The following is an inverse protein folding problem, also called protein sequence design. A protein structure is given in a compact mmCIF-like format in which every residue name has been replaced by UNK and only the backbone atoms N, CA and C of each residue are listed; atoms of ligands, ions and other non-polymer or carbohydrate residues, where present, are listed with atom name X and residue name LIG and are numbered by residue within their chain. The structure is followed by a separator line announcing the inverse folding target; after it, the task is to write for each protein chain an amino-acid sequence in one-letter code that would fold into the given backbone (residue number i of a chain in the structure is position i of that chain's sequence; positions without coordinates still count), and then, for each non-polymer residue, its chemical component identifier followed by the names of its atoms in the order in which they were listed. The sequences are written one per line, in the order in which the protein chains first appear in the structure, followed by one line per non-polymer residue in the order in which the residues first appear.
data_IF_619018387727
#
_entry.id   IF_619018387727
#
_cell.length_a   1.000
_cell.length_b   1.000
_cell.length_c   1.000
_cell.angle_alpha   90.00
_cell.angle_beta   90.00
_cell.angle_gamma   90.00
#
_symmetry.space_group_name_H-M   'P 1'
#
loop_
_entity.id
_entity.type
_entity.pdbx_description
1 polymer ?
#
# COMPACT_ATOMS: atom_id res chain seq x y z
N UNK A 1 7.21 32.17 15.78
CA UNK A 1 7.40 31.57 15.32
C UNK A 1 5.69 30.80 15.13
N UNK A 2 5.42 30.17 13.98
CA UNK A 2 4.06 29.07 14.13
C UNK A 2 4.54 28.17 14.74
N UNK A 3 3.90 27.53 15.75
CA UNK A 3 4.70 26.21 16.44
C UNK A 3 4.26 25.11 15.17
N UNK A 4 5.38 24.14 15.17
CA UNK A 4 5.69 22.94 14.61
C UNK A 4 4.34 22.20 13.83
N UNK A 5 3.95 21.78 13.19
CA UNK A 5 2.63 21.44 12.69
C UNK A 5 2.60 19.71 13.66
N UNK A 6 1.85 19.66 14.26
CA UNK A 6 1.64 18.53 15.21
C UNK A 6 1.64 17.16 13.83
N UNK A 7 2.48 15.94 14.62
CA UNK A 7 2.76 14.56 13.47
C UNK A 7 1.42 13.65 13.67
N UNK A 8 0.70 13.86 14.94
CA UNK A 8 -0.95 13.77 15.21
C UNK A 8 -2.02 13.66 14.35
N UNK A 9 -2.32 14.92 14.07
CA UNK A 9 -2.92 15.60 13.84
C UNK A 9 -2.92 16.59 12.86
N UNK A 10 -4.05 17.28 11.62
CA UNK A 10 -3.63 18.26 11.00
C UNK A 10 -4.49 19.54 11.58
N UNK A 11 -5.55 19.27 12.03
CA UNK A 11 -5.98 20.81 12.76
C UNK A 11 -6.43 21.92 11.84
N UNK A 12 -7.10 21.32 10.72
CA UNK A 12 -7.17 22.40 9.35
C UNK A 12 -8.56 23.17 9.43
N UNK A 13 -9.36 23.41 10.10
CA UNK A 13 -10.29 24.42 10.33
C UNK A 13 -11.42 25.48 9.46
N UNK A 14 -10.57 25.97 8.36
CA UNK A 14 -11.43 26.64 7.32
C UNK A 14 -10.95 26.29 6.18
N UNK A 15 -11.63 26.80 5.33
CA UNK A 15 -11.17 26.71 3.44
C UNK A 15 -9.78 27.37 3.61
N UNK A 16 -9.54 28.83 3.82
CA UNK A 16 -8.86 29.24 3.78
C UNK A 16 -6.99 28.93 4.33
N UNK A 17 -7.58 28.12 5.36
CA UNK A 17 -6.17 27.54 6.00
C UNK A 17 -5.79 25.90 5.03
N UNK A 18 -6.76 25.26 4.82
CA UNK A 18 -6.81 24.17 3.84
C UNK A 18 -5.90 24.85 2.41
N UNK A 19 -6.27 25.80 1.30
CA UNK A 19 -6.14 26.27 0.57
C UNK A 19 -4.71 26.90 1.08
N UNK A 20 -3.72 27.37 1.74
CA UNK A 20 -2.70 28.04 2.30
C UNK A 20 -2.04 26.50 2.12
N UNK A 21 -2.46 25.63 3.08
CA UNK A 21 -1.89 24.52 2.92
C UNK A 21 -1.39 23.30 2.18
N UNK A 22 -2.09 23.47 1.15
CA UNK A 22 -2.07 23.17 -0.77
C UNK A 22 -1.50 23.57 -1.67
N UNK A 23 -1.15 25.31 -1.18
CA UNK A 23 -0.63 25.88 -2.21
C UNK A 23 -1.63 26.06 -3.30
N UNK A 24 -3.29 26.57 -2.91
CA UNK A 24 -3.97 26.68 -4.01
C UNK A 24 -4.83 27.56 -3.50
N UNK A 25 -5.89 28.09 -4.31
CA UNK A 25 -6.86 29.47 -4.26
C UNK A 25 -7.85 28.64 -3.61
N UNK A 26 -8.60 29.12 -2.55
CA UNK A 26 -9.96 28.36 -1.74
C UNK A 26 -10.62 28.34 -3.31
N UNK A 27 -11.41 28.94 -4.33
CA UNK A 27 -11.74 28.59 -5.46
C UNK A 27 -12.03 27.87 -6.40
N UNK A 28 -10.47 27.62 -6.40
CA UNK A 28 -9.63 26.34 -7.41
C UNK A 28 -10.12 24.44 -6.44
N UNK A 29 -10.16 24.84 -4.94
CA UNK A 29 -9.92 23.82 -4.14
C UNK A 29 -11.55 23.11 -4.34
N UNK A 30 -12.54 24.57 -4.38
CA UNK A 30 -14.13 24.09 -4.31
C UNK A 30 -14.26 23.87 -5.59
N UNK A 31 -13.79 24.27 -6.78
CA UNK A 31 -13.98 23.83 -8.08
C UNK A 31 -13.81 22.25 -8.43
N UNK A 32 -12.70 22.04 -7.86
CA UNK A 32 -12.21 20.86 -7.81
C UNK A 32 -12.96 19.67 -7.27
N UNK A 33 -13.70 20.02 -6.02
CA UNK A 33 -14.57 19.22 -5.58
C UNK A 33 -15.55 19.08 -5.97
N UNK A 34 -16.53 19.97 -6.64
CA UNK A 34 -17.32 20.24 -6.76
C UNK A 34 -17.35 18.92 -8.68
N UNK A 35 -16.64 19.09 -8.67
CA UNK A 35 -15.98 18.37 -10.23
C UNK A 35 -15.65 16.77 -10.14
N UNK A 36 -15.25 16.64 -8.83
CA UNK A 36 -14.29 15.52 -8.32
C UNK A 36 -14.14 14.18 -9.29
N UNK A 37 -16.14 13.38 -9.21
CA UNK A 37 -16.33 12.44 -9.87
C UNK A 37 -16.08 12.31 -11.20
N UNK A 38 -15.98 13.98 -12.12
CA UNK A 38 -16.12 13.44 -13.13
C UNK A 38 -14.72 13.98 -14.10
N UNK A 39 -13.74 14.21 -12.64
CA UNK A 39 -12.27 14.63 -13.18
C UNK A 39 -11.35 13.11 -13.09
N UNK A 40 -12.14 11.78 -13.51
CA UNK A 40 -11.26 11.09 -14.08
C UNK A 40 -11.23 9.93 -15.04
N UNK A 41 -10.42 9.58 -15.64
CA UNK A 41 -10.55 8.30 -16.57
C UNK A 41 -10.49 7.40 -15.95
N UNK A 42 -10.94 6.28 -16.69
CA UNK A 42 -11.04 4.62 -15.94
C UNK A 42 -10.06 4.17 -16.98
N UNK A 43 -9.14 3.58 -16.60
CA UNK A 43 -8.52 2.38 -17.53
C UNK A 43 -8.24 0.75 -16.86
N UNK A 44 -8.22 -0.43 -18.00
CA UNK A 44 -8.61 -1.94 -17.37
C UNK A 44 -7.45 -2.44 -17.33
N UNK A 45 -6.78 -2.71 -16.28
CA UNK A 45 -5.31 -3.38 -16.44
C UNK A 45 -5.85 -5.22 -16.30
N UNK A 46 -5.47 -5.81 -16.87
CA UNK A 46 -4.89 -7.42 -16.47
C UNK A 46 -4.42 -7.51 -14.93
N UNK A 47 -5.15 -8.46 -14.54
CA UNK A 47 -4.82 -9.10 -13.05
C UNK A 47 -3.44 -10.07 -13.25
N UNK A 48 -2.68 -9.84 -12.61
CA UNK A 48 -1.32 -11.05 -12.64
C UNK A 48 -1.80 -12.47 -12.82
N UNK A 49 -2.82 -12.28 -12.10
CA UNK A 49 -3.41 -14.25 -12.16
C UNK A 49 -3.55 -14.37 -13.21
N UNK A 50 -3.98 -13.28 -14.15
CA UNK A 50 -4.85 -13.93 -15.38
C UNK A 50 -6.51 -13.75 -15.29
N UNK A 51 -6.69 -13.73 -14.70
CA UNK A 51 -8.25 -13.56 -13.75
C UNK A 51 -8.54 -12.30 -13.63
N UNK A 52 -9.44 -11.71 -14.47
CA UNK A 52 -10.48 -10.22 -14.37
C UNK A 52 -9.14 -9.07 -14.55
N UNK A 53 -9.66 -8.28 -14.02
CA UNK A 53 -9.21 -6.63 -14.47
C UNK A 53 -8.99 -6.03 -12.97
N UNK A 54 -7.98 -5.13 -12.96
CA UNK A 54 -7.73 -3.71 -12.23
C UNK A 54 -8.49 -2.65 -12.98
N UNK A 55 -9.18 -1.92 -12.56
CA UNK A 55 -9.71 -0.71 -12.79
C UNK A 55 -8.82 0.25 -12.08
N UNK A 56 -8.34 0.92 -13.05
CA UNK A 56 -6.96 2.41 -12.85
C UNK A 56 -8.39 3.14 -12.76
N UNK A 57 -8.12 4.52 -11.64
CA UNK A 57 -8.81 6.09 -12.00
C UNK A 57 -7.64 6.75 -12.01
N UNK A 58 -8.01 7.58 -13.47
CA UNK A 58 -6.41 8.13 -13.72
C UNK A 58 -7.14 10.11 -13.48
N UNK A 59 -6.76 10.20 -12.33
CA UNK A 59 -7.26 11.78 -12.25
C UNK A 59 -7.02 13.14 -13.47
N UNK A 60 -7.50 13.94 -13.90
CA UNK A 60 -6.86 14.90 -14.87
C UNK A 60 -5.91 15.67 -13.97
N UNK A 61 -5.30 16.74 -14.58
CA UNK A 61 -4.05 17.43 -14.24
C UNK A 61 -3.85 18.43 -13.24
N UNK A 62 -5.37 19.00 -12.91
CA UNK A 62 -5.49 19.69 -11.90
C UNK A 62 -5.70 18.40 -10.22
N UNK A 63 -6.80 17.71 -10.83
CA UNK A 63 -7.14 16.92 -9.56
C UNK A 63 -5.57 16.44 -8.98
N UNK A 64 -4.88 15.32 -9.95
CA UNK A 64 -3.51 15.17 -10.01
C UNK A 64 -2.61 15.67 -8.58
N UNK A 65 -2.43 17.34 -9.36
CA UNK A 65 -1.95 17.96 -8.73
C UNK A 65 -2.26 18.08 -7.28
N UNK A 66 -3.48 18.18 -7.22
CA UNK A 66 -3.95 18.86 -5.61
C UNK A 66 -4.10 17.74 -4.73
N UNK A 67 -4.24 16.40 -4.89
CA UNK A 67 -3.70 15.28 -4.79
C UNK A 67 -2.54 15.02 -4.42
N UNK A 68 -1.56 15.49 -5.07
CA UNK A 68 0.11 15.47 -4.77
C UNK A 68 0.21 16.52 -3.44
N UNK A 69 -0.36 17.35 -3.57
CA UNK A 69 -0.44 18.11 -2.17
C UNK A 69 -0.76 17.81 -1.26
N UNK A 70 -2.41 16.85 -1.45
CA UNK A 70 -2.85 16.33 0.14
C UNK A 70 -1.91 15.12 0.37
N UNK A 71 -1.02 14.61 -0.54
CA UNK A 71 0.12 13.50 -0.20
C UNK A 71 1.25 13.96 0.68
N UNK A 72 1.63 15.22 0.13
CA UNK A 72 2.76 15.65 0.50
C UNK A 72 2.01 16.46 2.53
N UNK A 73 1.34 16.84 2.50
CA UNK A 73 -0.43 17.12 3.79
C UNK A 73 0.03 15.91 4.62
N UNK A 74 -0.30 14.94 4.20
CA UNK A 74 -0.89 13.43 4.80
C UNK A 74 0.85 12.70 5.47
N UNK A 75 1.27 12.89 4.42
CA UNK A 75 3.10 12.46 4.99
C UNK A 75 3.31 13.17 6.13
N UNK A 76 3.11 14.34 6.53
CA UNK A 76 3.36 14.72 7.94
C UNK A 76 2.68 14.31 9.25
N UNK A 77 1.83 13.01 8.86
CA UNK A 77 1.39 12.26 9.78
C UNK A 77 1.57 10.98 10.11
N UNK A 78 2.31 10.39 11.61
CA UNK A 78 2.12 9.30 11.80
C UNK A 78 1.53 8.19 11.49
N UNK A 79 2.38 7.27 11.07
CA UNK A 79 1.45 6.05 10.54
C UNK A 79 1.78 4.86 11.39
N UNK A 80 0.95 3.42 10.99
CA UNK A 80 1.07 2.55 11.87
C UNK A 80 2.99 2.17 11.46
N UNK A 81 3.45 1.34 12.51
CA UNK A 81 5.34 1.27 12.86
C UNK A 81 4.90 -0.64 12.13
N UNK A 82 3.76 -1.10 11.70
CA UNK A 82 3.50 -2.22 11.37
C UNK A 82 3.46 -2.07 9.82
N UNK A 83 3.04 -1.28 9.58
CA UNK A 83 2.63 -1.08 7.97
C UNK A 83 4.14 -0.39 6.99
N UNK A 84 4.35 -1.10 5.96
CA UNK A 84 5.59 -1.36 4.55
C UNK A 84 5.24 -0.59 3.37
N UNK A 85 4.32 -0.14 3.39
CA UNK A 85 3.75 0.00 1.85
C UNK A 85 3.92 1.54 1.46
N UNK A 86 4.48 2.13 0.69
CA UNK A 86 4.23 3.97 0.26
C UNK A 86 4.49 4.63 1.15
N UNK A 87 6.00 3.67 2.27
CA UNK A 87 6.55 4.55 2.93
C UNK A 87 7.91 5.24 2.97
N UNK A 88 8.72 6.44 3.20
CA UNK A 88 10.16 6.36 2.71
C UNK A 88 10.98 5.69 4.13
N UNK A 89 11.91 4.91 3.14
CA UNK A 89 12.77 3.66 3.92
C UNK A 89 12.07 2.44 4.73
N UNK A 90 10.64 2.18 4.17
CA UNK A 90 10.20 1.02 4.20
C UNK A 90 9.85 0.25 2.98
N UNK A 91 9.83 -0.79 2.74
CA UNK A 91 9.49 -1.74 1.51
C UNK A 91 8.87 -3.32 1.83
N UNK A 92 8.55 -3.83 0.63
CA UNK A 92 8.31 -5.04 0.54
C UNK A 92 9.25 -5.94 1.39
N UNK A 93 10.62 -5.74 1.07
CA UNK A 93 11.64 -6.07 1.72
C UNK A 93 11.96 -5.96 3.55
N UNK A 94 11.61 -4.93 3.94
CA UNK A 94 11.70 -4.59 5.66
C UNK A 94 10.28 -5.09 5.91
N UNK A 95 9.29 -5.20 5.22
CA UNK A 95 7.97 -6.39 5.65
C UNK A 95 8.20 -7.80 6.21
N UNK A 96 9.61 -8.51 5.03
CA UNK A 96 9.44 -9.81 4.62
C UNK A 96 10.95 -10.08 6.00
N UNK A 97 11.88 -9.00 6.25
CA UNK A 97 12.06 -9.00 7.40
C UNK A 97 11.67 -9.43 8.74
N UNK A 98 10.61 -9.19 9.26
CA UNK A 98 9.63 -9.40 10.23
C UNK A 98 9.30 -11.04 10.40
N UNK A 99 9.44 -11.77 9.01
CA UNK A 99 8.77 -12.65 9.27
C UNK A 99 10.07 -13.92 8.62
N UNK A 100 11.19 -13.51 8.91
CA UNK A 100 12.54 -14.31 8.22
C UNK A 100 12.63 -15.56 9.23
N UNK A 101 12.67 -16.45 9.39
CA UNK A 101 13.45 -17.93 10.15
C UNK A 101 12.16 -18.00 11.42
N UNK A 102 10.66 -18.03 10.49
CA UNK A 102 10.04 -18.28 11.57
C UNK A 102 8.82 -19.60 11.12
N UNK A 103 9.10 -20.36 12.27
CA UNK A 103 8.18 -21.62 12.50
C UNK A 103 6.59 -21.81 11.20
N UNK A 104 6.11 -21.07 11.27
CA UNK A 104 5.05 -20.92 10.86
C UNK A 104 4.61 -19.06 10.26
N UNK A 105 3.56 -19.10 9.24
CA UNK A 105 3.60 -17.59 8.33
C UNK A 105 2.39 -17.62 8.23
N UNK A 106 1.62 -16.79 8.16
CA UNK A 106 0.17 -17.17 8.22
C UNK A 106 0.03 -15.57 7.51
N UNK A 107 -0.62 -15.75 5.95
CA UNK A 107 -0.90 -14.35 4.91
C UNK A 107 -2.23 -14.15 5.02
N UNK A 108 -2.77 -13.24 5.12
CA UNK A 108 -4.26 -13.04 4.06
C UNK A 108 -4.00 -11.97 3.50
N UNK A 109 -5.10 -11.57 2.69
CA UNK A 109 -4.61 -10.20 1.58
C UNK A 109 -6.72 -9.78 1.92
N UNK A 110 -6.62 -8.14 1.50
CA UNK A 110 -8.06 -7.31 1.57
C UNK A 110 -8.59 -7.76 0.06
N UNK A 111 -9.51 -8.31 -0.06
CA UNK A 111 -10.72 -8.16 -1.93
C UNK A 111 -10.32 -6.58 -2.04
N UNK A 112 -10.32 -6.24 -3.08
CA UNK A 112 -10.11 -4.80 -3.68
C UNK A 112 -10.15 -3.56 -2.25
N UNK A 113 -8.40 -3.78 -2.11
CA UNK A 113 -8.56 -2.89 -1.44
C UNK A 113 -8.48 -1.51 -0.92
N UNK A 114 -8.07 -0.44 -1.69
CA UNK A 114 -8.62 1.19 -2.22
C UNK A 114 -10.14 1.53 -2.49
N UNK A 115 -10.53 0.60 -3.66
CA UNK A 115 -12.40 0.69 -4.19
C UNK A 115 -13.11 0.53 -2.54
N UNK A 116 -12.45 -0.69 -1.59
CA UNK A 116 -13.06 -0.39 -0.66
C UNK A 116 -12.78 0.19 0.98
N UNK A 117 -12.22 1.03 0.57
CA UNK A 117 -11.94 2.03 2.01
C UNK A 117 -13.12 3.66 1.20
N UNK A 118 -14.09 3.78 2.11
CA UNK A 118 -14.83 4.19 1.75
C UNK A 118 -15.07 5.71 2.23
N UNK A 119 -15.90 6.41 1.28
CA UNK A 119 -15.74 7.91 1.56
C UNK A 119 -15.79 8.20 3.00
N UNK A 120 -16.80 7.08 3.53
CA UNK A 120 -16.54 7.10 5.31
C UNK A 120 -15.58 7.19 5.82
N UNK A 121 -15.26 6.53 5.72
CA UNK A 121 -13.84 6.10 6.34
C UNK A 121 -12.98 7.13 6.17
N UNK A 122 -12.84 7.56 5.18
CA UNK A 122 -12.03 8.73 4.23
C UNK A 122 -12.69 9.91 5.17
N UNK A 123 -14.12 10.50 5.24
CA UNK A 123 -14.70 11.12 6.43
C UNK A 123 -14.20 11.30 7.65
N UNK A 124 -14.72 9.78 8.21
CA UNK A 124 -14.21 9.74 9.42
C UNK A 124 -12.71 10.21 9.84
N UNK A 125 -11.49 9.81 9.19
CA UNK A 125 -10.34 9.79 9.47
C UNK A 125 -9.99 11.69 8.90
N UNK A 126 -10.60 12.12 7.97
CA UNK A 126 -10.21 13.49 8.34
C UNK A 126 -10.88 14.38 9.40
N UNK A 127 -12.40 14.10 10.22
CA UNK A 127 -12.67 14.58 10.65
C UNK A 127 -12.64 14.39 12.10
N UNK A 128 -12.67 13.07 12.71
CA UNK A 128 -12.06 12.64 14.01
C UNK A 128 -11.16 12.45 14.80
N UNK A 129 -9.94 11.90 13.49
CA UNK A 129 -8.33 11.67 13.58
C UNK A 129 -7.67 12.71 13.30
N UNK A 130 -7.74 12.93 12.39
CA UNK A 130 -6.82 14.50 11.69
C UNK A 130 -7.60 16.21 12.53
N UNK A 131 -8.66 15.70 12.68
CA UNK A 131 -9.54 16.76 13.46
C UNK A 131 -9.54 18.17 12.60
N UNK A 132 -10.04 17.84 11.30
CA UNK A 132 -10.70 18.91 10.09
C UNK A 132 -11.88 19.36 10.75
N UNK A 133 -12.10 20.45 10.24
CA UNK A 133 -13.45 21.10 10.48
C UNK A 133 -14.82 20.46 9.32
N UNK A 134 -16.05 20.45 9.58
CA UNK A 134 -16.90 19.59 9.04
C UNK A 134 -16.83 20.29 7.38
N UNK A 135 -16.21 21.70 6.62
CA UNK A 135 -16.42 21.96 5.80
C UNK A 135 -15.28 21.26 4.63
N UNK A 136 -14.08 21.56 5.74
CA UNK A 136 -13.09 21.43 5.56
C UNK A 136 -12.53 19.47 4.80
N UNK A 137 -13.28 19.00 5.64
CA UNK A 137 -13.43 17.52 5.81
C UNK A 137 -14.25 17.18 4.35
N UNK A 138 -15.35 17.67 4.03
CA UNK A 138 -16.14 17.52 2.97
C UNK A 138 -15.69 17.80 1.70
N UNK A 139 -15.20 18.14 1.58
CA UNK A 139 -14.05 19.10 0.46
C UNK A 139 -12.94 18.04 0.40
N UNK A 140 -11.80 17.16 1.61
CA UNK A 140 -10.70 16.96 1.23
C UNK A 140 -11.72 15.68 1.26
N UNK A 141 -12.58 14.85 1.93
CA UNK A 141 -13.25 13.73 0.75
C UNK A 141 -13.56 13.47 -0.31
N UNK A 142 -14.32 14.80 -0.83
CA UNK A 142 -14.44 14.44 -2.32
C UNK A 142 -13.16 14.46 -3.43
N UNK A 143 -12.06 15.52 -2.86
CA UNK A 143 -11.23 15.42 -3.44
C UNK A 143 -9.91 13.92 -3.37
N UNK A 144 -10.41 13.51 -2.58
CA UNK A 144 -10.07 11.69 -1.88
C UNK A 144 -10.29 10.70 -2.59
N UNK A 145 -11.46 10.96 -3.15
CA UNK A 145 -12.63 9.88 -3.33
C UNK A 145 -12.93 10.07 -4.98
N UNK A 146 -13.71 8.64 -5.19
CA UNK A 146 -13.98 8.95 -6.74
C UNK A 146 -15.07 7.36 -6.46
N UNK A 147 -16.08 7.41 -7.15
CA UNK A 147 -17.18 6.01 -7.12
C UNK A 147 -17.34 5.61 -5.61
N UNK A 148 -17.63 6.59 -5.02
CA UNK A 148 -17.69 5.84 -3.05
C UNK A 148 -16.44 5.37 -2.38
N UNK A 149 -15.03 5.35 -2.63
CA UNK A 149 -14.29 5.11 -2.50
C UNK A 149 -12.93 5.56 -2.83
N UNK A 150 -11.78 5.04 -2.80
CA UNK A 150 -10.24 5.56 -2.65
C UNK A 150 -10.30 4.72 -4.14
N UNK A 151 -9.83 5.97 -5.25
CA UNK A 151 -9.13 5.62 -6.46
C UNK A 151 -7.86 4.76 -6.05
N UNK A 152 -7.89 3.94 -7.08
CA UNK A 152 -6.53 3.26 -7.58
C UNK A 152 -5.83 4.04 -8.16
N UNK A 153 -4.77 4.14 -7.95
CA UNK A 153 -4.03 4.95 -8.77
C UNK A 153 -3.26 6.42 -8.22
N UNK A 154 -4.26 7.33 -7.45
CA UNK A 154 -3.76 8.52 -6.95
C UNK A 154 -2.83 8.42 -6.22
N UNK A 155 -2.27 9.74 -6.03
CA UNK A 155 -0.85 9.92 -5.05
C UNK A 155 -0.60 9.98 -4.11
N UNK A 156 -2.08 10.15 -3.15
CA UNK A 156 -2.95 9.80 -1.92
C UNK A 156 -3.24 8.94 -1.31
N UNK A 157 -3.87 8.04 -1.98
CA UNK A 157 -4.40 6.74 -1.80
C UNK A 157 -3.65 5.83 -0.92
N UNK A 158 -2.67 5.42 -0.76
CA UNK A 158 -1.92 4.70 -0.42
C UNK A 158 -1.17 5.29 1.08
N UNK A 159 -1.41 7.02 1.32
CA UNK A 159 -1.41 7.53 2.97
C UNK A 159 -2.47 7.27 3.29
N UNK A 160 -4.09 7.82 2.92
CA UNK A 160 -5.13 7.71 3.30
C UNK A 160 -5.47 5.84 3.80
N UNK A 161 -4.89 4.81 2.73
CA UNK A 161 -5.06 3.32 3.18
C UNK A 161 -4.39 3.01 4.23
N UNK A 162 -2.57 3.36 4.34
CA UNK A 162 -2.29 3.20 5.60
C UNK A 162 -3.05 4.17 7.02
N UNK A 163 -3.45 5.53 6.68
CA UNK A 163 -3.97 6.54 8.11
C UNK A 163 -5.50 5.71 8.74
N UNK A 164 -6.52 5.07 7.32
CA UNK A 164 -7.43 4.43 7.48
C UNK A 164 -7.11 3.22 8.60
N UNK A 165 -6.36 2.37 8.13
CA UNK A 165 -5.91 1.05 8.74
C UNK A 165 -5.15 1.36 10.06
N UNK A 166 -4.46 2.52 11.05
CA UNK A 166 -4.34 2.39 12.04
C UNK A 166 -4.91 1.61 12.97
N UNK A 167 -6.14 1.76 13.50
CA UNK A 167 -6.67 1.63 14.08
C UNK A 167 -6.68 -0.19 14.34
N UNK A 168 -6.80 -0.69 12.69
CA UNK A 168 -6.77 -2.08 12.89
C UNK A 168 -5.58 -2.42 12.84
N UNK A 169 -3.82 -2.43 12.50
CA UNK A 169 -2.87 -2.16 12.58
C UNK A 169 -3.02 -2.62 14.02
N UNK A 170 -3.29 -1.46 14.81
CA UNK A 170 -2.69 -1.75 16.64
C UNK A 170 -3.71 -2.73 17.21
N UNK A 171 -4.69 -3.12 16.69
CA UNK A 171 -5.54 -4.26 17.18
C UNK A 171 -4.97 -5.22 17.03
N UNK A 172 -4.30 -5.46 15.51
CA UNK A 172 -3.84 -7.06 15.07
C UNK A 172 -2.36 -7.19 15.93
N UNK A 173 -1.74 -5.90 15.90
CA UNK A 173 -0.35 -5.61 17.08
C UNK A 173 -1.00 -6.17 18.13
N UNK A 174 -1.73 -5.57 19.44
CA UNK A 174 -2.12 -6.33 20.29
C UNK A 174 -2.70 -7.76 20.53
N UNK A 175 -3.38 -8.73 19.46
CA UNK A 175 -3.43 -9.49 19.27
C UNK A 175 -2.39 -10.48 19.45
N UNK A 176 -1.47 -10.10 18.62
CA UNK A 176 0.23 -10.90 17.88
C UNK A 176 0.81 -10.70 19.55
N UNK A 177 1.17 -9.92 19.76
CA UNK A 177 1.66 -9.38 21.40
C UNK A 177 1.36 -10.81 22.66
N UNK A 178 0.22 -10.83 22.75
CA UNK A 178 -0.27 -11.78 23.75
C UNK A 178 -0.22 -13.44 23.15
N UNK A 179 -0.28 -13.34 21.91
CA UNK A 179 -0.01 -15.08 21.17
C UNK A 179 1.69 -15.40 20.50
N UNK A 180 2.30 -13.92 21.28
CA UNK A 180 4.09 -13.89 20.76
C UNK A 180 4.12 -14.25 19.15
N UNK A 181 3.34 -13.59 18.54
CA UNK A 181 3.81 -13.78 17.20
C UNK A 181 3.65 -12.28 16.81
N UNK A 182 4.42 -11.87 15.22
CA UNK A 182 5.30 -10.82 14.49
C UNK A 182 3.93 -10.60 13.51
N UNK A 183 4.13 -9.36 13.40
CA UNK A 183 2.49 -8.86 12.66
C UNK A 183 3.31 -7.22 11.67
N UNK A 184 2.87 -8.06 10.16
CA UNK A 184 3.19 -6.60 9.52
C UNK A 184 2.55 -6.44 8.27
N UNK A 185 1.95 -5.20 7.96
CA UNK A 185 0.88 -4.98 6.49
C UNK A 185 2.04 -4.61 5.69
N UNK A 186 1.35 -4.33 4.40
CA UNK A 186 2.11 -4.44 2.99
C UNK A 186 1.15 -4.36 2.11
N UNK A 187 0.50 -3.04 2.02
CA UNK A 187 -0.40 -2.47 0.85
C UNK A 187 -2.15 -2.99 1.87
N UNK A 188 -2.20 -3.98 0.77
CA UNK A 188 -3.47 -5.12 1.01
C UNK A 188 -3.36 -6.46 1.81
N UNK A 189 -1.75 -6.55 1.95
CA UNK A 189 -1.19 -8.32 2.52
C UNK A 189 -1.05 -8.05 3.95
N UNK A 190 -1.54 -9.13 4.40
CA UNK A 190 -1.50 -9.19 6.22
C UNK A 190 -0.13 -10.34 6.34
N UNK A 191 0.54 -10.02 7.54
CA UNK A 191 1.40 -10.90 7.45
C UNK A 191 1.14 -11.55 8.94
N UNK A 192 1.20 -12.57 9.01
CA UNK A 192 1.69 -13.03 10.96
C UNK A 192 2.55 -14.02 10.82
N UNK A 193 3.54 -14.04 11.55
CA UNK A 193 4.53 -15.14 11.96
C UNK A 193 4.70 -15.48 13.16
N UNK A 194 5.07 -16.96 13.50
CA UNK A 194 5.74 -17.28 15.47
C UNK A 194 5.88 -18.79 15.20
N UNK A 195 6.00 -19.49 15.98
CA UNK A 195 5.99 -20.61 16.79
C UNK A 195 4.73 -21.09 16.56
N UNK A 196 3.50 -20.97 16.51
CA UNK A 196 2.15 -21.89 16.48
C UNK A 196 1.16 -20.80 16.23
N UNK A 197 0.77 -21.02 15.03
CA UNK A 197 -0.59 -20.40 14.83
C UNK A 197 -1.85 -21.24 15.02
N UNK A 198 -2.70 -20.86 15.88
CA UNK A 198 -3.65 -20.94 16.27
C UNK A 198 -5.03 -20.65 15.56
N UNK A 199 -5.92 -21.87 15.40
CA UNK A 199 -7.30 -21.53 14.72
C UNK A 199 -8.14 -20.24 15.13
N UNK A 200 -8.20 -20.51 16.82
CA UNK A 200 -8.96 -19.38 17.78
C UNK A 200 -8.06 -17.79 17.42
N UNK A 201 -6.71 -17.85 16.93
CA UNK A 201 -6.08 -16.43 17.01
C UNK A 201 -6.53 -15.61 15.33
N UNK A 202 -6.61 -16.95 14.22
CA UNK A 202 -7.07 -16.50 12.94
C UNK A 202 -8.68 -16.44 12.99
N UNK A 203 -9.54 -17.07 13.81
CA UNK A 203 -10.94 -16.36 13.99
C UNK A 203 -10.78 -15.00 14.28
N UNK A 204 -10.19 -14.30 15.47
CA UNK A 204 -9.89 -13.43 16.17
C UNK A 204 -9.64 -12.22 15.11
N UNK A 205 -8.48 -12.91 14.16
CA UNK A 205 -8.26 -11.80 12.97
C UNK A 205 -8.97 -11.51 12.37
N UNK A 206 -9.73 -12.60 11.74
CA UNK A 206 -11.34 -12.42 10.71
C UNK A 206 -12.22 -11.14 11.71
N UNK A 207 -12.45 -11.74 12.55
CA UNK A 207 -13.41 -10.55 13.33
C UNK A 207 -13.01 -9.64 13.11
N UNK A 208 -11.62 -8.85 13.60
CA UNK A 208 -11.11 -7.35 13.89
C UNK A 208 -11.16 -6.92 12.38
N UNK A 209 -10.79 -7.80 11.36
CA UNK A 209 -10.62 -6.88 9.86
C UNK A 209 -12.26 -7.00 9.75
N UNK A 210 -13.55 -8.26 9.88
CA UNK A 210 -14.19 -7.85 9.58
C UNK A 210 -14.98 -6.15 10.13
N UNK A 211 -14.74 -5.63 11.29
CA UNK A 211 -15.48 -4.93 12.38
C UNK A 211 -14.48 -3.51 11.45
N UNK A 212 -13.45 -3.32 11.22
CA UNK A 212 -13.07 -2.62 10.48
C UNK A 212 -13.35 -2.13 9.30
N UNK A 213 -14.07 -3.20 8.79
CA UNK A 213 -15.07 -2.82 7.45
C UNK A 213 -14.33 -3.54 6.00
N UNK A 214 -13.37 -3.72 6.25
CA UNK A 214 -12.13 -4.58 4.77
C UNK A 214 -12.52 -6.11 4.37
N UNK A 215 -13.23 -6.20 3.36
CA UNK A 215 -13.47 -7.53 3.12
C UNK A 215 -12.17 -7.90 2.90
N UNK A 216 -12.34 -9.42 3.22
CA UNK A 216 -11.00 -10.38 2.70
C UNK A 216 -11.10 -11.40 1.67
N UNK A 217 -9.75 -11.49 0.96
CA UNK A 217 -9.97 -12.84 -0.13
C UNK A 217 -9.71 -13.84 0.32
N UNK A 218 -10.27 -14.43 0.10
CA UNK A 218 -10.57 -16.36 0.78
C UNK A 218 -9.51 -16.95 0.03
N UNK A 219 -9.21 -16.99 -1.53
CA UNK A 219 -8.30 -17.38 -2.13
C UNK A 219 -6.98 -17.10 -1.94
N UNK A 220 -6.85 -16.22 -1.27
CA UNK A 220 -5.30 -15.90 -0.90
C UNK A 220 -5.08 -15.85 0.54
N UNK A 221 -5.92 -16.26 1.17
CA UNK A 221 -5.78 -17.10 2.74
C UNK A 221 -4.20 -18.32 2.82
N UNK A 222 -3.14 -18.20 3.72
CA UNK A 222 -1.95 -18.88 3.45
C UNK A 222 -1.75 -19.36 4.71
N UNK A 223 -1.67 -20.36 5.17
CA UNK A 223 -0.87 -20.91 6.13
C UNK A 223 0.24 -22.16 5.93
N UNK A 224 1.66 -22.05 6.37
CA UNK A 224 2.28 -22.43 5.43
C UNK A 224 3.77 -22.50 6.66
N UNK A 225 3.77 -24.03 7.35
CA UNK A 225 5.03 -23.76 8.19
C UNK A 225 6.73 -24.30 7.44
N UNK A 226 7.42 -24.05 8.53
CA UNK A 226 8.75 -23.88 7.84
C UNK A 226 9.69 -24.72 7.33
N UNK A 227 9.28 -25.92 7.06
CA UNK A 227 9.77 -27.30 6.07
C UNK A 227 9.36 -26.70 4.89
N UNK A 228 7.57 -25.93 4.57
CA UNK A 228 7.54 -25.53 3.57
C UNK A 228 8.16 -24.24 2.89
N UNK A 229 8.34 -24.28 1.49
CA UNK A 229 8.36 -22.67 1.27
C UNK A 229 7.56 -21.61 1.51
N UNK A 230 8.13 -20.86 1.99
CA UNK A 230 7.69 -19.69 2.98
C UNK A 230 7.50 -18.41 1.89
N UNK A 231 6.58 -17.65 1.88
CA UNK A 231 6.81 -16.44 1.02
C UNK A 231 6.11 -15.38 1.59
N UNK A 232 6.77 -14.24 1.71
CA UNK A 232 6.11 -12.86 2.15
C UNK A 232 6.29 -11.80 1.26
N UNK A 233 5.21 -10.94 0.87
CA UNK A 233 5.19 -9.99 -0.38
C UNK A 233 6.13 -10.57 -1.55
N UNK A 234 5.94 -12.01 -2.17
CA UNK A 234 7.00 -12.03 -3.02
C UNK A 234 8.17 -12.38 -2.39
N UNK A 235 8.63 -12.76 -1.23
CA UNK A 235 10.42 -13.11 -0.82
C UNK A 235 9.89 -14.43 -0.44
N UNK A 236 11.10 -15.04 -0.14
CA UNK A 236 11.29 -16.50 0.53
C UNK A 236 12.02 -16.25 2.22
N UNK A 237 11.16 -16.42 3.22
CA UNK A 237 11.75 -15.89 4.52
C UNK A 237 11.81 -17.68 5.61
N UNK A 238 12.14 -17.96 5.19
CA UNK A 238 12.60 -19.51 5.64
C UNK A 238 14.33 -19.23 6.03
N UNK A 239 14.57 -18.14 5.71
CA UNK A 239 16.10 -17.98 6.09
C UNK A 239 16.60 -16.94 6.84
N UNK A 240 17.57 -16.41 7.46
CA UNK A 240 17.78 -15.59 8.01
C UNK A 240 17.76 -13.97 7.39
N UNK A 241 17.58 -13.87 6.26
CA UNK A 241 17.21 -12.61 5.36
C UNK A 241 16.44 -13.65 4.49
N UNK A 242 15.43 -12.17 3.76
CA UNK A 242 14.42 -12.62 2.78
C UNK A 242 15.35 -12.91 1.52
N UNK A 243 14.86 -13.80 0.54
CA UNK A 243 15.16 -13.57 -0.44
C UNK A 243 14.66 -13.50 -1.76
N UNK A 244 14.86 -13.40 -3.03
CA UNK A 244 14.13 -13.50 -4.34
C UNK A 244 13.79 -15.58 -4.37
N UNK A 245 12.92 -15.50 -4.56
CA UNK A 245 12.54 -17.37 -5.13
C UNK A 245 13.38 -17.94 -6.35
N UNK A 246 13.92 -18.87 -5.90
CA UNK A 246 15.03 -19.30 -7.29
C UNK A 246 13.97 -19.73 -8.78
N UNK A 247 12.87 -19.55 -9.09
CA UNK A 247 12.19 -19.58 -10.09
C UNK A 247 11.91 -18.07 -10.53
N UNK A 248 11.63 -17.18 -10.32
CA UNK A 248 11.94 -15.85 -10.35
C UNK A 248 13.36 -15.42 -10.59
N UNK A 249 14.50 -16.17 -10.03
CA UNK A 249 16.03 -15.44 -10.67
C UNK A 249 15.89 -16.13 -11.42
N UNK A 250 15.75 -17.29 -11.79
CA UNK A 250 15.91 -18.34 -12.95
C UNK A 250 15.25 -17.28 -14.37
N UNK A 251 14.03 -17.00 -14.17
CA UNK A 251 13.37 -15.88 -15.22
C UNK A 251 13.91 -15.02 -15.31
N UNK A 252 14.71 -14.20 -14.38
CA UNK A 252 15.32 -12.84 -14.85
C UNK A 252 16.74 -13.27 -15.37
N UNK A 253 17.58 -14.56 -15.45
CA UNK A 253 18.26 -14.86 -16.43
C UNK A 253 18.49 -15.36 -17.14
N UNK A 254 17.25 -15.82 -17.29
CA UNK A 254 16.95 -16.30 -19.16
C UNK A 254 16.47 -15.21 -19.66
N UNK A 255 15.71 -14.34 -19.09
CA UNK A 255 15.23 -12.95 -19.85
C UNK A 255 17.03 -12.09 -20.30
N UNK A 256 17.66 -12.08 -19.28
CA UNK A 256 19.17 -11.25 -19.47
C UNK A 256 20.34 -12.12 -20.56
N UNK A 257 19.90 -13.45 -20.31
CA UNK A 257 20.58 -14.49 -21.20
C UNK A 257 20.28 -14.08 -23.05
N UNK A 258 19.02 -14.63 -22.86
CA UNK A 258 17.68 -13.84 -24.08
C UNK A 258 18.26 -12.72 -24.98
N UNK A 259 18.63 -11.55 -24.16
CA UNK A 259 18.82 -10.31 -24.68
C UNK A 259 20.45 -10.13 -24.99
N UNK A 260 21.11 -10.78 -24.68
CA UNK A 260 22.57 -10.91 -24.43
C UNK A 260 23.26 -11.98 -25.77
N UNK A 261 22.36 -12.73 -26.15
CA UNK A 261 23.19 -13.52 -26.99
C UNK A 261 22.47 -13.69 -28.53
N UNK A 262 21.21 -13.30 -28.16
CA UNK A 262 21.02 -13.22 -29.46
C UNK A 262 20.16 -12.44 -30.11
N UNK A 263 20.59 -12.25 -31.01
CA UNK A 263 19.86 -10.97 -32.16
C UNK A 263 18.03 -11.00 -31.91
N UNK A 264 17.52 -10.18 -31.19
CA UNK A 264 16.52 -10.40 -31.11
C UNK A 264 15.81 -9.10 -32.09
N UNK A 265 15.29 -10.20 -33.08
CA UNK A 265 14.97 -10.00 -34.28
C UNK A 265 13.48 -9.87 -34.15
N UNK A 266 12.96 -8.65 -34.98
CA UNK A 266 11.46 -7.98 -34.37
C UNK A 266 11.64 -7.14 -32.87
N UNK A 267 12.39 -7.04 -32.47
CA UNK A 267 12.38 -5.64 -31.36
C UNK A 267 12.37 -4.48 -31.41
N UNK A 268 11.63 -3.93 -31.68
CA UNK A 268 12.06 -2.16 -32.10
C UNK A 268 13.11 -1.92 -31.03
N UNK A 269 14.25 -1.01 -31.43
CA UNK A 269 15.36 -0.22 -30.67
C UNK A 269 14.54 -0.12 -28.70
N UNK A 270 13.44 0.73 -29.06
CA UNK A 270 12.67 1.17 -27.98
C UNK A 270 12.28 -0.19 -26.78
N UNK A 271 11.49 -1.39 -27.61
CA UNK A 271 11.57 -2.65 -26.54
C UNK A 271 12.97 -2.97 -25.86
N UNK A 272 14.10 -3.07 -26.47
CA UNK A 272 15.50 -3.51 -26.04
C UNK A 272 15.46 -2.84 -24.75
N UNK A 273 15.81 -1.32 -24.99
CA UNK A 273 16.05 0.01 -24.18
C UNK A 273 14.82 -0.95 -22.73
N UNK A 274 13.84 -0.73 -23.04
CA UNK A 274 12.74 -1.09 -21.72
C UNK A 274 13.17 -2.50 -21.66
N UNK A 275 13.64 -3.56 -21.69
CA UNK A 275 14.40 -4.26 -21.70
C UNK A 275 15.28 -4.60 -20.30
N UNK A 276 16.59 -3.76 -21.54
CA UNK A 276 17.52 -3.30 -20.65
C UNK A 276 17.11 -2.68 -19.20
N UNK A 277 16.76 -1.59 -19.04
CA UNK A 277 16.18 -1.18 -17.92
C UNK A 277 15.57 -1.93 -16.80
N UNK A 278 14.89 -2.76 -17.59
CA UNK A 278 14.22 -4.00 -16.83
C UNK A 278 15.15 -4.97 -15.79
N UNK A 279 16.34 -5.27 -16.83
CA UNK A 279 16.98 -6.00 -16.28
C UNK A 279 17.98 -5.29 -15.23
N UNK A 280 18.06 -3.88 -15.59
CA UNK A 280 19.17 -3.35 -14.44
C UNK A 280 18.57 -3.24 -13.02
N UNK A 281 16.92 -2.65 -13.61
CA UNK A 281 15.94 -2.82 -11.85
C UNK A 281 16.15 -3.89 -11.09
N UNK A 282 16.08 -5.10 -11.70
CA UNK A 282 16.02 -6.71 -11.12
C UNK A 282 17.15 -6.72 -10.41
N UNK A 283 18.64 -6.69 -11.11
CA UNK A 283 19.87 -6.64 -10.62
C UNK A 283 20.26 -5.73 -9.81
N UNK A 284 20.09 -4.78 -9.66
CA UNK A 284 19.53 -3.48 -8.53
C UNK A 284 18.70 -3.82 -7.23
N UNK A 285 17.70 -4.35 -7.54
CA UNK A 285 16.73 -5.17 -6.49
C UNK A 285 17.72 -6.76 -5.64
N UNK A 286 18.20 -6.83 -6.27
CA UNK A 286 19.04 -8.20 -6.56
C UNK A 286 20.16 -8.08 -5.21
N UNK A 287 20.57 -6.63 -5.49
CA UNK A 287 21.90 -6.01 -4.79
C UNK A 287 21.36 -5.80 -3.55
N UNK A 288 20.46 -4.72 -3.45
CA UNK A 288 19.51 -4.14 -2.39
C UNK A 288 19.34 -5.06 -1.92
N UNK A 289 18.62 -6.46 -1.80
CA UNK A 289 18.30 -7.83 -0.60
C UNK A 289 19.45 -8.36 -0.11
N UNK A 290 20.73 -8.57 -1.22
CA UNK A 290 21.82 -8.85 -0.40
C UNK A 290 22.81 -8.59 0.05
N UNK A 291 22.54 -7.25 0.19
CA UNK A 291 22.91 -5.85 1.06
C UNK A 291 22.63 -5.55 2.61
N UNK A 292 21.12 -5.81 2.51
CA UNK A 292 20.37 -5.78 3.94
C UNK A 292 21.39 -6.60 5.19
N UNK A 293 21.36 -5.96 6.24
CA UNK A 293 21.80 -6.37 7.37
C UNK A 293 20.74 -7.06 7.92
N UNK A 294 21.07 -8.46 8.68
CA UNK A 294 19.83 -9.22 9.53
C UNK A 294 19.36 -8.59 10.64
#
# INVERSE_FOLDING_TARGET
MPEPYSKRDLRINSLKHLAHRLGFAPEVLQKAASRAEKSYKFDKIPKKSGKGFREISKPNALLKNIQKAIHKLLTEIEISDNAHCGIKKRSNVTNAMNHCNKEWVYSMDFKNFFPNISHHQVYGLFRYELKCSPDVTSILTRLCTVKGGVPQGGSMSMDIANLVSRKLDTRLEGLCKIHNLSYTRHCDDLNFSGKRILDTFRAKVEIIIKESGFPLNPDKETLIPHHHPQSVVGLRVNRKKPCVPRKTRREWRKEKHVLNKFEVHGLSPHEIEKRKQRINGQNAYLSHINNIQP
#
